data_IF_537636833552
#
_entry.id   IF_537636833552
#
_cell.length_a   1.000
_cell.length_b   1.000
_cell.length_c   1.000
_cell.angle_alpha   90.00
_cell.angle_beta   90.00
_cell.angle_gamma   90.00
#
_symmetry.space_group_name_H-M   'P 1'
#
loop_
_entity.id
_entity.type
_entity.pdbx_description
1 polymer ?
#
# COMPACT_ATOMS: atom_id res chain seq x y z
N UNK A 1 -11.36 3.32 -23.36
CA UNK A 1 -10.90 3.26 -21.93
C UNK A 1 -10.57 2.28 -21.89
N UNK A 2 -8.94 2.56 -21.68
CA UNK A 2 -7.83 1.24 -21.05
C UNK A 2 -8.57 0.87 -19.50
N UNK A 3 -8.84 -0.78 -19.48
CA UNK A 3 -9.38 -0.61 -18.37
C UNK A 3 -7.39 -1.25 -17.64
N UNK A 4 -7.53 -0.01 -16.81
CA UNK A 4 -6.05 -0.54 -16.09
C UNK A 4 -5.79 -1.53 -15.63
N UNK A 5 -4.53 -2.57 -15.49
CA UNK A 5 -4.25 -4.01 -14.90
C UNK A 5 -4.45 -3.74 -13.53
N UNK A 6 -4.99 -5.26 -13.14
CA UNK A 6 -5.02 -5.19 -11.32
C UNK A 6 -3.48 -4.16 -10.75
N UNK A 7 -2.24 -4.54 -11.64
CA UNK A 7 -1.20 -4.12 -11.28
C UNK A 7 -0.80 -2.49 -11.09
N UNK A 8 -1.34 -2.21 -12.54
CA UNK A 8 -1.35 -0.54 -12.34
C UNK A 8 -2.17 0.22 -11.54
N UNK A 9 -3.74 -0.30 -11.23
CA UNK A 9 -4.08 -0.02 -10.07
C UNK A 9 -3.62 -0.05 -8.98
N UNK A 10 -2.84 -1.20 -8.47
CA UNK A 10 -2.03 -1.10 -7.37
C UNK A 10 -1.60 -0.01 -7.05
N UNK A 11 -0.39 -0.02 -8.00
CA UNK A 11 0.95 0.83 -8.41
C UNK A 11 0.51 2.55 -7.98
N UNK A 12 -1.21 2.80 -8.30
CA UNK A 12 -1.34 4.00 -8.00
C UNK A 12 -2.10 4.60 -7.06
N UNK A 13 -2.46 3.13 -6.52
CA UNK A 13 -3.15 3.04 -4.91
C UNK A 13 -1.91 3.38 -3.52
N UNK A 14 -0.89 2.44 -4.56
CA UNK A 14 0.73 2.96 -3.17
C UNK A 14 0.86 4.05 -3.43
N UNK A 15 1.50 4.89 -4.53
CA UNK A 15 1.81 5.98 -4.76
C UNK A 15 0.95 6.88 -4.08
N UNK A 16 -0.59 7.20 -4.50
CA UNK A 16 -1.41 7.41 -3.92
C UNK A 16 -1.59 7.53 -2.14
N UNK A 17 -1.39 6.56 -1.45
CA UNK A 17 -1.25 6.33 0.07
C UNK A 17 0.01 7.03 0.62
N UNK A 18 1.27 6.94 0.15
CA UNK A 18 2.12 7.37 -0.01
C UNK A 18 2.36 8.80 -0.12
N UNK A 19 1.80 9.26 -1.18
CA UNK A 19 1.29 10.71 -0.80
C UNK A 19 1.02 11.30 0.20
N UNK A 20 0.13 10.83 0.37
CA UNK A 20 -0.75 11.21 1.85
C UNK A 20 -0.13 10.82 2.86
N UNK A 21 0.52 9.65 3.28
CA UNK A 21 1.30 9.51 4.37
C UNK A 21 2.25 10.43 4.82
N UNK A 22 3.13 10.65 3.45
CA UNK A 22 3.86 11.95 3.57
C UNK A 22 3.15 13.75 4.13
N UNK A 23 1.66 13.66 3.76
CA UNK A 23 1.14 15.29 3.80
C UNK A 23 0.90 15.14 5.16
N UNK A 24 0.31 13.90 5.93
CA UNK A 24 -0.18 14.03 6.70
C UNK A 24 0.56 13.57 7.80
N UNK A 25 1.60 12.62 7.78
CA UNK A 25 2.40 12.33 8.61
C UNK A 25 3.79 12.68 8.66
N UNK A 26 4.92 13.77 8.62
CA UNK A 26 5.80 14.01 7.88
C UNK A 26 7.24 13.30 8.87
N UNK A 27 6.48 12.70 9.51
CA UNK A 27 7.57 12.02 10.46
C UNK A 27 7.76 10.33 10.09
N UNK A 28 7.00 10.29 9.63
CA UNK A 28 6.80 8.94 8.79
C UNK A 28 7.76 8.36 7.49
N UNK A 29 8.97 8.19 7.84
CA UNK A 29 9.67 7.57 6.07
C UNK A 29 8.74 6.38 5.47
N UNK A 30 8.70 6.74 4.18
CA UNK A 30 7.90 5.79 3.58
C UNK A 30 8.68 5.71 2.32
N UNK A 31 9.03 4.29 2.10
CA UNK A 31 9.62 3.91 0.61
C UNK A 31 8.85 2.93 -0.21
N UNK A 32 8.53 2.95 -1.30
CA UNK A 32 7.97 2.30 -2.16
C UNK A 32 8.94 1.71 -3.77
N UNK A 33 8.94 0.43 -3.50
CA UNK A 33 10.30 -0.62 -3.89
C UNK A 33 9.81 -1.96 -4.33
N UNK A 34 8.70 -2.18 -5.89
CA UNK A 34 8.52 -3.12 -6.42
C UNK A 34 7.53 -3.46 -6.08
N UNK A 35 6.14 -2.46 -6.08
CA UNK A 35 4.93 -2.53 -5.16
C UNK A 35 5.13 -3.23 -3.81
N UNK A 36 6.02 -2.95 -3.07
CA UNK A 36 6.27 -2.71 -1.72
C UNK A 36 6.54 -1.24 -1.08
N UNK A 37 5.35 -0.84 -0.16
CA UNK A 37 5.49 0.39 0.11
C UNK A 37 5.69 0.12 1.67
N UNK A 38 6.89 0.44 2.03
CA UNK A 38 7.44 0.33 3.55
C UNK A 38 7.16 1.63 4.40
N UNK A 39 6.46 1.46 5.36
CA UNK A 39 6.06 3.22 6.44
C UNK A 39 6.76 2.54 7.76
N UNK A 40 8.13 3.26 8.03
CA UNK A 40 8.49 3.48 9.12
C UNK A 40 8.38 4.43 9.71
N UNK A 41 7.58 4.03 11.14
CA UNK A 41 6.92 4.94 12.24
C UNK A 41 7.91 5.57 13.05
N UNK A 42 7.62 7.00 13.80
CA UNK A 42 8.61 7.37 15.06
C UNK A 42 8.90 6.44 15.74
N UNK A 43 7.88 5.17 16.32
CA UNK A 43 8.09 4.62 17.56
C UNK A 43 9.03 3.34 17.22
N UNK A 44 9.95 3.17 15.85
CA UNK A 44 10.52 2.15 15.16
C UNK A 44 9.74 0.65 14.61
N UNK A 45 8.06 1.11 14.22
CA UNK A 45 7.30 0.11 14.01
C UNK A 45 7.19 0.52 12.41
N UNK A 46 7.02 -0.55 11.59
CA UNK A 46 7.08 -0.98 10.60
C UNK A 46 5.95 -1.17 10.03
N UNK A 47 5.25 -0.52 9.01
CA UNK A 47 3.59 -1.29 8.29
C UNK A 47 4.37 -1.49 6.87
N UNK A 48 4.33 -2.51 6.26
CA UNK A 48 4.80 -3.04 4.72
C UNK A 48 3.30 -3.68 4.48
N UNK A 49 3.15 -2.64 2.86
CA UNK A 49 1.96 -3.12 2.33
C UNK A 49 2.25 -3.35 1.03
N UNK A 50 2.08 -4.68 0.45
CA UNK A 50 2.21 -5.38 -0.99
C UNK A 50 1.54 -5.99 -1.29
N UNK A 51 1.48 -6.14 -3.09
CA UNK A 51 0.38 -6.29 -3.98
C UNK A 51 0.67 -8.08 -3.75
N UNK A 52 -0.42 -8.72 -3.79
CA UNK A 52 -0.64 -10.32 -3.98
C UNK A 52 -1.24 -10.57 -5.15
N UNK A 53 -0.61 -10.69 -6.29
CA UNK A 53 -0.91 -11.02 -7.82
C UNK A 53 -1.70 -12.19 -7.91
N UNK A 54 -1.06 -13.19 -7.72
CA UNK A 54 -1.88 -14.17 -7.78
C UNK A 54 -3.22 -14.49 -7.32
N UNK A 55 -3.78 -13.91 -5.98
CA UNK A 55 -4.60 -13.35 -5.33
C UNK A 55 -5.44 -12.00 -5.73
N UNK A 56 -4.88 -11.37 -6.23
CA UNK A 56 -5.42 -9.96 -6.34
C UNK A 56 -5.78 -9.27 -5.46
N UNK A 57 -5.10 -9.38 -4.27
CA UNK A 57 -5.25 -8.43 -2.46
C UNK A 57 -4.01 -7.71 -3.00
N UNK A 58 -4.60 -6.73 -1.85
CA UNK A 58 -3.30 -5.96 -1.38
C UNK A 58 -3.27 -6.48 0.41
N UNK A 59 -2.08 -6.54 0.52
CA UNK A 59 -1.46 -7.21 2.17
C UNK A 59 -1.07 -6.13 2.90
N UNK A 60 -1.38 -5.98 4.24
CA UNK A 60 -0.78 -4.99 5.35
C UNK A 60 -0.01 -5.86 6.18
N UNK A 61 0.82 -5.76 6.55
CA UNK A 61 1.24 -6.17 7.54
C UNK A 61 1.79 -4.96 8.79
N UNK A 62 1.84 -4.91 10.01
CA UNK A 62 1.75 -3.84 11.18
C UNK A 62 1.83 -4.49 12.24
N UNK A 63 2.50 -3.86 13.36
CA UNK A 63 2.60 -4.22 14.74
C UNK A 63 1.36 -5.01 15.40
N UNK A 64 0.10 -4.85 15.03
CA UNK A 64 -1.27 -5.18 15.34
C UNK A 64 -1.71 -6.46 14.38
N UNK A 65 -1.02 -6.65 13.40
CA UNK A 65 -1.41 -7.77 12.99
C UNK A 65 -1.45 -7.71 11.22
N UNK A 66 -1.64 -8.94 10.38
CA UNK A 66 -1.74 -8.35 9.29
C UNK A 66 -3.21 -8.31 8.73
N UNK A 67 -3.47 -7.71 7.64
CA UNK A 67 -4.75 -7.36 6.97
C UNK A 67 -4.61 -7.19 5.57
N UNK A 68 -6.28 -8.25 5.26
CA UNK A 68 -6.13 -8.23 3.56
C UNK A 68 -7.37 -7.44 2.93
N UNK A 69 -6.75 -6.82 1.95
CA UNK A 69 -7.67 -5.88 1.00
C UNK A 69 -7.96 -6.18 -0.41
N UNK A 70 -9.11 -6.73 -0.44
CA UNK A 70 -9.36 -7.15 -2.00
C UNK A 70 -10.01 -5.91 -2.56
N UNK A 71 -9.62 -5.57 -4.10
CA UNK A 71 -10.46 -4.25 -4.80
C UNK A 71 -11.50 -4.36 -4.69
N UNK A 72 -12.71 -3.56 -4.49
CA UNK A 72 -13.83 -3.46 -4.28
C UNK A 72 -13.99 -2.69 -5.86
N UNK A 73 -14.32 -3.32 -6.88
CA UNK A 73 -15.13 -2.36 -8.15
C UNK A 73 -16.79 -2.19 -7.83
N UNK A 74 -16.66 -1.10 -8.28
CA UNK A 74 -18.33 -0.80 -8.32
C UNK A 74 -18.83 -1.26 -8.95
N UNK A 75 -20.25 -2.36 -8.67
CA UNK A 75 -21.00 -3.13 -9.03
C UNK A 75 -21.44 -2.72 -10.05
#
# INVERSE_FOLDING_TARGET
MTQNSFAVTVENTLNTLMEQVEEAAPEVEGDLVDSVLTLLLPDDSQIIINRQEAVRQIWLACSDGPARFDQVGEA
#
